data_IF_148643040141
#
_entry.id   IF_148643040141
#
_cell.length_a   1.000
_cell.length_b   1.000
_cell.length_c   1.000
_cell.angle_alpha   90.00
_cell.angle_beta   90.00
_cell.angle_gamma   90.00
#
_symmetry.space_group_name_H-M   'P 1'
#
loop_
_entity.id
_entity.type
_entity.pdbx_description
1 polymer ?
#
# COMPACT_ATOMS: atom_id res chain seq x y z
N UNK A 1 -11.69 -83.10 -2.82
CA UNK A 1 -12.03 -82.74 -1.84
C UNK A 1 -11.75 -81.04 -1.64
N UNK A 2 -12.71 -80.45 -1.27
CA UNK A 2 -12.98 -78.91 -1.14
C UNK A 2 -11.58 -77.90 -0.95
N UNK A 3 -11.26 -77.07 -1.39
CA UNK A 3 -12.01 -75.44 -1.27
C UNK A 3 -12.51 -75.27 0.12
N UNK A 4 -11.54 -74.22 0.78
CA UNK A 4 -11.67 -72.96 0.09
C UNK A 4 -10.67 -72.08 1.44
N UNK A 5 -9.46 -70.79 0.85
CA UNK A 5 -9.89 -69.71 0.53
C UNK A 5 -10.23 -68.87 0.98
N UNK A 6 -8.93 -68.57 1.83
CA UNK A 6 -9.03 -67.20 2.44
C UNK A 6 -9.22 -65.96 1.47
N UNK A 7 -10.67 -65.38 1.74
CA UNK A 7 -10.52 -64.16 0.97
C UNK A 7 -9.38 -62.92 1.26
N UNK A 8 -8.38 -62.15 0.54
CA UNK A 8 -7.90 -61.26 0.46
C UNK A 8 -9.16 -60.15 0.11
N UNK A 9 -9.41 -59.56 1.42
CA UNK A 9 -10.37 -58.23 1.02
C UNK A 9 -9.14 -57.41 0.89
N UNK A 10 -9.64 -57.02 -0.61
CA UNK A 10 -8.46 -55.78 -0.87
C UNK A 10 -8.98 -54.13 0.12
N UNK A 11 -8.45 -54.06 1.10
CA UNK A 11 -8.30 -52.57 1.69
C UNK A 11 -8.14 -51.79 0.29
N UNK A 12 -9.13 -51.65 -0.46
CA UNK A 12 -8.91 -50.39 -1.41
C UNK A 12 -7.98 -49.36 -0.49
N UNK A 13 -6.90 -48.84 -1.05
CA UNK A 13 -6.16 -47.68 -0.90
C UNK A 13 -6.52 -47.10 -1.64
N UNK A 14 -8.02 -46.50 -1.77
CA UNK A 14 -8.58 -45.14 -2.39
C UNK A 14 -7.33 -44.32 -1.89
N UNK A 15 -6.17 -44.13 -3.08
CA UNK A 15 -5.58 -42.98 -3.06
C UNK A 15 -6.01 -41.93 -3.07
N UNK A 16 -6.73 -41.48 -1.88
CA UNK A 16 -7.02 -39.82 -1.64
C UNK A 16 -5.71 -39.16 -1.88
N UNK A 17 -5.70 -38.96 -3.24
CA UNK A 17 -5.06 -37.95 -3.71
C UNK A 17 -6.38 -36.88 -3.15
N UNK A 18 -6.20 -36.03 -2.09
CA UNK A 18 -7.32 -34.99 -2.05
C UNK A 18 -6.54 -34.03 -3.09
N UNK A 19 -7.21 -34.42 -3.92
CA UNK A 19 -7.10 -32.63 -4.85
C UNK A 19 -7.25 -31.40 -3.94
N UNK A 20 -6.21 -30.70 -3.03
CA UNK A 20 -6.21 -30.27 -2.83
C UNK A 20 -6.31 -29.21 -4.04
N UNK A 21 -7.27 -28.88 -4.44
CA UNK A 21 -7.06 -27.37 -5.30
C UNK A 21 -6.86 -26.26 -4.28
N UNK A 22 -5.39 -26.45 -3.93
CA UNK A 22 -4.52 -24.88 -3.70
C UNK A 22 -5.79 -24.01 -4.43
N UNK A 23 -5.83 -22.78 -4.12
CA UNK A 23 -6.56 -21.66 -4.98
C UNK A 23 -4.59 -21.07 -5.56
N UNK A 24 -5.02 -20.99 -6.46
CA UNK A 24 -3.81 -20.38 -7.60
C UNK A 24 -3.91 -18.92 -6.81
N UNK A 25 -2.96 -18.63 -6.02
CA UNK A 25 -3.22 -17.07 -5.92
C UNK A 25 -2.84 -16.47 -7.22
N UNK A 26 -3.41 -15.84 -7.88
CA UNK A 26 -3.11 -15.02 -9.16
C UNK A 26 -1.64 -14.40 -8.33
N UNK A 27 -0.28 -14.19 -8.51
CA UNK A 27 0.89 -13.33 -8.57
C UNK A 27 1.20 -12.32 -9.38
N UNK A 28 1.46 -11.56 -9.29
CA UNK A 28 2.15 -10.50 -10.51
C UNK A 28 3.49 -11.11 -11.21
N UNK A 29 3.95 -10.73 -12.47
CA UNK A 29 4.75 -11.35 -13.22
C UNK A 29 6.45 -11.25 -12.47
N UNK A 30 6.42 -10.08 -11.79
CA UNK A 30 7.75 -10.54 -10.96
C UNK A 30 7.78 -11.24 -9.71
N UNK A 31 6.72 -12.24 -9.26
CA UNK A 31 6.30 -12.88 -8.51
C UNK A 31 6.51 -14.24 -8.33
N UNK A 32 6.54 -15.26 -7.59
CA UNK A 32 6.51 -16.48 -7.79
C UNK A 32 5.52 -16.99 -6.46
N UNK A 33 4.35 -17.85 -6.60
CA UNK A 33 3.90 -18.61 -5.93
C UNK A 33 4.82 -19.88 -4.73
N UNK A 34 4.11 -19.14 -3.51
CA UNK A 34 4.26 -20.30 -2.46
C UNK A 34 3.22 -20.82 -1.78
N UNK A 35 3.58 -22.13 -1.36
CA UNK A 35 2.10 -23.00 -1.03
C UNK A 35 2.19 -22.72 0.50
N UNK A 36 2.70 -21.88 1.25
CA UNK A 36 2.13 -21.33 2.59
C UNK A 36 2.92 -19.67 2.42
N UNK A 37 2.20 -18.88 3.42
CA UNK A 37 2.35 -17.03 3.78
C UNK A 37 4.05 -17.11 3.96
N UNK A 38 4.67 -16.63 3.60
CA UNK A 38 6.06 -16.44 3.77
C UNK A 38 6.65 -14.88 3.74
N UNK A 39 7.37 -14.51 4.32
CA UNK A 39 7.76 -13.22 4.51
C UNK A 39 8.88 -12.92 3.44
N UNK A 40 8.76 -11.56 2.52
CA UNK A 40 9.47 -11.09 1.52
C UNK A 40 10.57 -10.78 1.99
N UNK A 41 11.31 -10.50 1.08
CA UNK A 41 13.21 -9.64 1.39
C UNK A 41 12.54 -8.34 0.75
N UNK A 42 13.27 -7.57 1.87
CA UNK A 42 13.00 -5.90 1.21
C UNK A 42 14.27 -5.16 0.64
N UNK A 43 14.16 -4.08 -0.10
CA UNK A 43 15.17 -3.17 0.00
C UNK A 43 15.71 -2.46 0.95
N UNK A 44 14.83 -2.05 1.54
CA UNK A 44 14.74 -1.24 2.40
C UNK A 44 14.59 -1.66 3.96
N UNK A 45 14.57 -2.63 4.49
CA UNK A 45 13.74 -2.72 5.92
C UNK A 45 13.37 -1.49 6.82
N UNK A 46 14.47 -0.80 6.70
CA UNK A 46 13.89 -0.01 8.36
C UNK A 46 13.23 1.55 7.82
N UNK A 47 12.67 1.23 6.84
CA UNK A 47 12.16 2.33 6.29
C UNK A 47 10.38 2.02 5.86
N UNK A 48 10.54 0.60 5.77
CA UNK A 48 9.04 -0.04 5.11
C UNK A 48 8.57 0.26 6.75
N UNK A 49 6.65 -0.03 6.42
CA UNK A 49 6.00 -0.15 7.83
C UNK A 49 6.31 -1.52 7.84
N UNK A 50 6.01 -2.02 9.38
CA UNK A 50 6.19 -2.47 9.93
C UNK A 50 5.16 -3.60 9.69
N UNK A 51 3.63 -3.48 9.47
CA UNK A 51 2.61 -4.09 8.99
C UNK A 51 2.58 -4.56 7.24
N UNK A 52 3.69 -3.87 6.79
CA UNK A 52 4.18 -4.18 5.69
C UNK A 52 4.94 -5.04 5.28
N UNK A 53 6.27 -5.52 6.17
CA UNK A 53 7.48 -6.01 6.26
C UNK A 53 7.31 -7.19 6.81
N UNK A 54 6.05 -7.72 7.84
CA UNK A 54 5.94 -9.07 8.52
C UNK A 54 4.59 -9.46 7.56
N UNK A 55 4.07 -8.91 6.62
CA UNK A 55 2.86 -9.36 5.87
C UNK A 55 3.20 -10.81 5.19
N UNK A 56 2.74 -12.07 5.70
CA UNK A 56 2.88 -12.88 5.27
C UNK A 56 2.34 -13.14 3.72
N UNK A 57 2.66 -13.81 3.00
CA UNK A 57 2.46 -13.58 1.28
C UNK A 57 2.70 -14.93 0.36
N UNK A 58 1.39 -15.07 -0.09
CA UNK A 58 1.55 -16.31 -1.04
C UNK A 58 2.14 -15.99 -2.56
N UNK A 59 2.42 -14.91 -2.51
CA UNK A 59 3.61 -14.51 -3.71
C UNK A 59 4.66 -13.57 -3.21
N UNK A 60 5.85 -14.15 -3.90
CA UNK A 60 7.09 -14.17 -2.83
C UNK A 60 7.64 -13.45 -4.64
N UNK A 61 8.92 -11.94 -4.19
CA UNK A 61 9.55 -11.25 -5.36
C UNK A 61 10.58 -12.48 -6.10
N UNK A 62 10.17 -12.74 -7.04
CA UNK A 62 11.23 -13.71 -7.66
C UNK A 62 12.86 -13.35 -7.34
N UNK A 63 13.73 -14.11 -7.69
CA UNK A 63 15.34 -14.48 -7.53
C UNK A 63 15.45 -13.17 -8.43
N UNK A 64 16.70 -11.91 -7.45
CA UNK A 64 17.22 -10.97 -8.51
C UNK A 64 15.86 -9.86 -7.69
N UNK A 65 15.07 -10.28 -7.95
CA UNK A 65 14.07 -9.28 -6.82
C UNK A 65 13.99 -8.90 -5.26
N UNK A 66 13.50 -7.56 -5.30
CA UNK A 66 13.40 -7.71 -3.90
C UNK A 66 11.98 -6.68 -3.33
N UNK A 67 11.29 -7.06 -2.58
CA UNK A 67 10.29 -5.97 -2.63
C UNK A 67 10.47 -4.38 -1.38
N UNK A 68 10.07 -3.51 -2.44
CA UNK A 68 9.72 -1.97 -1.87
C UNK A 68 9.22 -1.68 -1.33
N UNK A 69 9.33 -0.67 -0.23
CA UNK A 69 8.45 0.01 0.71
C UNK A 69 7.41 0.09 0.30
N UNK A 70 6.31 0.07 -0.87
CA UNK A 70 4.81 0.37 -1.33
C UNK A 70 4.24 -0.99 -1.19
N UNK A 71 5.34 -2.23 -1.42
CA UNK A 71 5.16 -3.39 -1.71
C UNK A 71 5.11 -4.21 -2.92
N UNK A 72 5.99 -3.50 -3.85
CA UNK A 72 6.35 -3.78 -5.51
C UNK A 72 7.68 -4.83 -4.99
N UNK A 73 7.61 -5.94 -5.92
CA UNK A 73 9.04 -6.24 -6.78
C UNK A 73 9.35 -5.61 -7.13
N UNK A 74 10.70 -4.83 -6.98
CA UNK A 74 11.70 -4.11 -8.06
C UNK A 74 13.05 -5.23 -8.19
N UNK A 75 13.65 -5.41 -8.99
CA UNK A 75 14.95 -5.72 -9.03
C UNK A 75 15.84 -4.62 -8.36
N UNK A 76 17.11 -5.87 -7.85
CA UNK A 76 17.86 -5.58 -7.11
C UNK A 76 19.06 -4.51 -7.45
N UNK A 77 19.29 -4.30 -8.41
CA UNK A 77 19.80 -2.86 -9.07
C UNK A 77 18.79 -1.80 -8.95
N UNK A 78 17.86 -1.83 -9.17
CA UNK A 78 16.88 -0.76 -8.78
C UNK A 78 17.02 -0.32 -7.39
N UNK A 79 17.03 -0.99 -6.49
CA UNK A 79 16.88 -0.76 -5.27
C UNK A 79 18.43 -0.08 -5.27
N UNK A 80 19.10 -0.37 -5.91
CA UNK A 80 20.60 -0.24 -5.67
C UNK A 80 21.21 1.44 -5.74
N UNK A 81 20.02 1.93 -6.89
CA UNK A 81 19.98 3.26 -7.70
C UNK A 81 20.00 4.27 -6.35
N UNK A 82 18.97 3.80 -5.34
CA UNK A 82 18.54 4.74 -4.43
C UNK A 82 19.11 3.89 -2.70
N UNK A 83 19.96 3.21 -2.64
CA UNK A 83 20.33 2.59 -1.54
C UNK A 83 20.93 3.82 -0.48
N UNK A 84 21.93 4.74 -1.19
CA UNK A 84 22.40 6.44 -0.24
C UNK A 84 21.06 7.44 -0.24
N UNK A 85 19.91 7.41 -0.70
CA UNK A 85 19.06 8.03 -0.53
C UNK A 85 18.42 8.06 0.31
N UNK A 86 18.16 8.78 1.71
CA UNK A 86 17.89 8.79 3.20
C UNK A 86 16.15 8.54 3.24
N UNK A 87 15.54 7.66 3.75
CA UNK A 87 14.39 7.81 3.79
C UNK A 87 13.02 7.58 2.59
N UNK A 88 14.26 7.48 1.32
CA UNK A 88 13.57 6.96 -0.01
C UNK A 88 13.81 5.71 -0.56
N UNK A 89 12.87 5.25 -1.17
CA UNK A 89 12.90 4.17 -1.83
C UNK A 89 12.89 4.07 -3.43
N UNK A 90 13.26 3.46 -4.19
CA UNK A 90 13.06 2.81 -5.62
C UNK A 90 11.34 2.57 -6.25
N UNK A 91 11.04 3.50 -6.83
CA UNK A 91 9.51 3.10 -7.01
C UNK A 91 9.37 2.97 -9.02
N UNK A 92 8.44 2.33 -9.40
CA UNK A 92 8.50 2.63 -10.66
C UNK A 92 7.29 3.41 -11.10
N UNK A 93 6.17 3.90 -10.39
CA UNK A 93 5.24 4.73 -10.33
C UNK A 93 5.13 5.38 -9.09
N UNK A 94 5.83 6.46 -8.92
CA UNK A 94 5.40 7.62 -7.52
C UNK A 94 4.79 8.94 -8.06
N UNK A 95 4.08 9.62 -7.23
CA UNK A 95 3.54 11.16 -7.48
C UNK A 95 4.38 11.89 -8.24
N UNK A 96 4.51 12.20 -9.78
CA UNK A 96 5.03 13.69 -9.93
C UNK A 96 5.11 14.89 -9.30
N UNK A 97 4.44 15.00 -8.28
CA UNK A 97 4.14 15.67 -7.51
C UNK A 97 4.63 15.38 -5.54
N UNK A 98 5.46 15.32 -5.38
CA UNK A 98 5.88 14.69 -4.05
C UNK A 98 5.59 15.81 -2.86
N UNK A 99 4.88 15.52 -1.97
CA UNK A 99 4.89 15.96 -0.48
C UNK A 99 6.05 16.35 -0.37
N UNK A 100 5.88 17.60 0.11
CA UNK A 100 7.39 18.32 0.96
C UNK A 100 6.71 18.91 2.44
N UNK A 101 7.83 18.47 3.29
CA UNK A 101 7.47 19.04 4.81
C UNK A 101 7.25 20.86 4.67
N UNK A 102 6.05 21.02 5.94
CA UNK A 102 5.75 22.00 5.83
C UNK A 102 5.24 23.07 4.72
N UNK A 103 4.65 22.29 3.47
CA UNK A 103 4.25 22.84 2.27
C UNK A 103 2.81 22.09 2.12
N UNK A 104 1.99 23.03 1.42
CA UNK A 104 0.79 22.50 1.56
C UNK A 104 0.65 21.44 0.09
N UNK A 105 0.09 20.49 0.25
CA UNK A 105 -0.20 20.00 -0.79
C UNK A 105 -0.91 20.24 -1.79
N UNK A 106 0.27 19.73 -2.99
CA UNK A 106 -0.32 20.66 -4.97
C UNK A 106 -1.80 19.70 -4.94
N UNK A 107 -2.48 21.20 -5.35
CA UNK A 107 -4.08 20.74 -5.80
C UNK A 107 -4.31 20.28 -6.90
N UNK A 108 -3.10 20.55 -8.05
CA UNK A 108 -3.23 19.77 -9.50
C UNK A 108 -1.94 18.91 -9.46
N UNK A 109 -2.28 17.54 -9.70
CA UNK A 109 -0.96 16.67 -10.09
C UNK A 109 -1.62 15.95 -11.13
N UNK A 110 -0.37 15.40 -12.06
CA UNK A 110 -0.33 14.76 -13.20
C UNK A 110 -0.70 13.36 -12.55
N UNK A 111 -1.65 12.24 -13.49
CA UNK A 111 -1.75 11.28 -13.54
C UNK A 111 -0.29 10.50 -13.94
N UNK A 112 0.63 11.00 -14.35
CA UNK A 112 2.28 10.67 -14.35
C UNK A 112 2.76 10.31 -13.86
N UNK A 113 3.67 8.98 -13.59
CA UNK A 113 4.37 8.03 -13.15
C UNK A 113 5.88 8.80 -12.77
N UNK A 114 6.28 9.25 -11.84
CA UNK A 114 7.62 9.49 -11.75
C UNK A 114 8.33 8.20 -11.60
N UNK A 115 9.49 8.15 -12.17
CA UNK A 115 10.12 6.62 -12.17
C UNK A 115 11.65 7.15 -11.33
N UNK A 116 12.08 6.16 -10.20
CA UNK A 116 12.95 6.75 -9.32
C UNK A 116 12.77 6.44 -7.79
N UNK A 117 13.72 6.93 -7.35
CA UNK A 117 13.47 7.34 -5.80
C UNK A 117 12.79 8.27 -5.48
N UNK A 118 11.70 7.67 -4.44
CA UNK A 118 10.71 8.31 -3.72
C UNK A 118 10.85 8.28 -2.41
N UNK A 119 10.24 9.31 -1.58
CA UNK A 119 9.84 8.99 -0.23
C UNK A 119 9.21 8.20 0.29
N UNK A 120 10.04 7.43 1.01
CA UNK A 120 8.70 6.38 1.11
C UNK A 120 7.97 6.39 1.95
N UNK A 121 6.69 5.58 2.05
CA UNK A 121 5.44 5.53 3.09
C UNK A 121 6.02 6.25 4.10
N UNK A 122 5.12 7.24 5.03
CA UNK A 122 5.67 7.95 6.32
C UNK A 122 6.85 8.88 6.30
N UNK A 123 7.50 9.11 5.21
CA UNK A 123 8.59 10.43 4.66
C UNK A 123 8.34 11.12 3.79
N UNK A 124 8.57 12.33 4.08
CA UNK A 124 7.58 13.46 2.59
C UNK A 124 9.26 14.09 2.53
N UNK A 125 9.27 14.67 1.26
CA UNK A 125 10.52 15.59 1.23
C UNK A 125 10.98 16.48 1.86
N UNK A 126 12.39 16.80 1.91
CA UNK A 126 12.86 18.11 3.06
C UNK A 126 12.72 19.21 2.23
N UNK A 127 12.18 19.89 2.96
CA UNK A 127 12.17 21.32 1.82
C UNK A 127 13.45 22.22 1.74
N UNK A 128 14.95 21.86 2.59
CA UNK A 128 15.90 22.36 2.30
C UNK A 128 16.89 21.55 1.15
N UNK A 129 16.64 19.87 1.45
CA UNK A 129 17.46 19.61 0.95
C UNK A 129 16.58 17.86 -0.01
N UNK A 130 15.90 18.94 -0.85
CA UNK A 130 14.84 18.09 -2.05
C UNK A 130 15.03 17.05 -2.54
N UNK A 131 16.19 16.40 -2.36
CA UNK A 131 16.91 15.02 -2.53
C UNK A 131 16.22 13.47 -1.08
N UNK A 132 16.19 14.55 -0.04
CA UNK A 132 16.27 13.64 1.00
C UNK A 132 15.18 13.78 1.49
N UNK A 133 14.23 13.05 2.76
CA UNK A 133 13.07 12.53 2.83
C UNK A 133 13.24 12.50 4.20
N UNK A 134 12.30 13.32 4.98
CA UNK A 134 12.27 13.55 6.78
C UNK A 134 11.29 12.47 6.95
N UNK A 135 10.74 12.22 8.85
CA UNK A 135 9.41 11.86 8.93
C UNK A 135 8.71 12.90 9.11
N UNK A 136 7.33 12.65 8.46
CA UNK A 136 5.77 13.33 8.26
C UNK A 136 5.27 13.27 9.57
N UNK A 137 5.55 12.58 10.67
CA UNK A 137 5.49 12.87 11.96
C UNK A 137 6.04 13.90 12.65
N UNK A 138 7.37 14.03 12.46
CA UNK A 138 8.10 15.49 12.98
C UNK A 138 7.82 16.76 12.02
N UNK A 139 7.43 16.48 10.38
CA UNK A 139 7.18 17.33 9.76
C UNK A 139 6.20 17.27 8.88
N UNK A 140 5.04 17.46 9.40
CA UNK A 140 3.92 16.95 8.49
C UNK A 140 3.92 17.89 6.88
N UNK A 141 2.96 17.54 5.81
CA UNK A 141 2.94 18.84 4.88
C UNK A 141 1.67 19.80 5.84
N UNK A 142 1.69 20.78 5.60
CA UNK A 142 0.48 22.02 5.74
C UNK A 142 -0.53 21.77 4.66
N UNK A 143 -1.96 20.76 6.12
CA UNK A 143 -2.97 20.83 5.36
C UNK A 143 -3.98 21.83 5.37
N UNK A 144 -4.81 22.02 4.29
CA UNK A 144 -6.38 22.88 4.56
C UNK A 144 -6.91 22.59 5.94
N UNK A 145 -7.28 24.27 6.28
CA UNK A 145 -8.20 24.40 7.41
C UNK A 145 -9.52 23.19 7.39
N UNK A 146 -9.26 22.55 8.89
CA UNK A 146 -10.14 21.97 9.08
C UNK A 146 -10.01 20.43 8.87
N UNK A 147 -8.31 20.10 8.58
CA UNK A 147 -7.97 18.82 7.53
C UNK A 147 -6.49 18.31 8.89
N UNK A 148 -6.43 17.46 8.66
CA UNK A 148 -4.64 16.96 9.00
C UNK A 148 -4.30 15.87 8.03
N UNK A 149 -2.88 16.03 8.00
CA UNK A 149 -2.20 15.18 7.25
C UNK A 149 -2.32 13.45 7.91
N UNK A 150 -2.69 12.38 6.91
CA UNK A 150 -2.37 11.42 7.70
C UNK A 150 -1.74 10.42 6.70
N UNK A 151 -0.78 9.48 7.00
CA UNK A 151 -0.38 8.69 6.16
C UNK A 151 -0.77 7.55 5.65
N UNK A 152 -1.88 6.79 6.94
CA UNK A 152 -2.59 6.03 5.81
C UNK A 152 -4.06 6.48 6.09
N UNK A 153 -4.69 6.74 4.61
CA UNK A 153 -6.03 7.24 4.51
C UNK A 153 -6.80 5.79 3.67
N UNK A 154 -8.12 6.44 4.26
CA UNK A 154 -9.61 5.10 3.59
C UNK A 154 -9.07 5.35 2.16
N UNK A 155 -9.54 4.90 1.16
CA UNK A 155 -9.99 5.11 -0.28
C UNK A 155 -11.10 5.59 -0.32
N UNK A 156 -12.43 5.57 0.77
CA UNK A 156 -13.51 5.99 0.72
C UNK A 156 -13.56 7.25 1.84
N UNK A 157 -13.32 8.93 1.47
CA UNK A 157 -13.63 10.02 2.14
C UNK A 157 -14.43 10.18 2.20
N UNK A 158 -14.74 10.52 3.71
CA UNK A 158 -16.69 11.16 3.89
C UNK A 158 -16.79 12.03 3.52
N UNK A 159 -17.89 12.72 2.69
CA UNK A 159 -18.54 13.47 1.66
C UNK A 159 -19.88 13.77 2.01
N UNK A 160 -20.23 15.15 2.21
CA UNK A 160 -21.88 15.72 1.87
C UNK A 160 -22.34 14.76 1.37
N UNK A 161 -22.19 13.98 0.63
CA UNK A 161 -22.97 13.08 -0.49
C UNK A 161 -23.28 11.93 0.16
N UNK A 162 -22.02 11.34 0.44
CA UNK A 162 -22.01 10.08 0.82
C UNK A 162 -21.54 10.04 1.82
N UNK A 163 -22.18 9.72 3.11
CA UNK A 163 -21.42 9.66 4.44
C UNK A 163 -20.88 8.24 5.12
N UNK A 164 -21.37 7.25 4.47
CA UNK A 164 -21.65 5.84 4.89
C UNK A 164 -21.04 5.17 3.67
N UNK A 165 -19.75 5.05 3.83
CA UNK A 165 -19.20 3.76 2.43
C UNK A 165 -18.94 2.73 3.11
N UNK A 166 -18.83 1.51 2.26
CA UNK A 166 -19.56 0.00 2.46
C UNK A 166 -17.72 0.24 1.69
N UNK A 167 -16.96 -1.58 2.18
CA UNK A 167 -15.91 -1.89 1.86
C UNK A 167 -14.89 -0.89 1.47
N UNK A 168 -14.68 0.29 2.64
CA UNK A 168 -13.18 1.05 2.51
C UNK A 168 -11.95 -0.06 2.73
N UNK A 169 -11.20 0.30 1.92
CA UNK A 169 -9.52 0.43 2.09
C UNK A 169 -9.11 1.22 2.71
N UNK A 170 -7.66 0.63 3.67
CA UNK A 170 -6.73 1.76 4.19
C UNK A 170 -5.53 1.82 3.31
N UNK A 171 -4.79 2.76 2.70
CA UNK A 171 -4.12 3.05 1.88
C UNK A 171 -2.86 3.45 2.66
N UNK A 172 -1.80 3.05 2.75
CA UNK A 172 -0.03 3.70 3.28
C UNK A 172 0.63 3.75 2.24
N UNK A 173 0.22 4.29 1.08
CA UNK A 173 1.41 5.00 0.35
C UNK A 173 1.91 6.16 0.63
N UNK A 174 1.31 7.37 -0.19
CA UNK A 174 1.83 8.91 -0.06
C UNK A 174 1.06 9.61 1.25
N UNK A 175 0.06 9.18 1.53
CA UNK A 175 -0.28 9.97 2.80
C UNK A 175 -1.13 11.06 2.16
N UNK A 176 -2.11 11.69 2.65
CA UNK A 176 -2.84 12.86 2.45
C UNK A 176 -3.42 14.27 3.64
N UNK A 177 -3.99 14.84 3.43
CA UNK A 177 -4.86 15.86 4.33
C UNK A 177 -6.35 15.27 3.91
N UNK A 178 -6.72 14.75 5.32
CA UNK A 178 -7.67 14.24 5.63
C UNK A 178 -8.76 14.98 6.60
N UNK A 179 -10.18 15.35 6.06
CA UNK A 179 -10.59 15.60 7.14
C UNK A 179 -10.91 15.85 8.51
N UNK A 180 -10.89 16.67 9.33
CA UNK A 180 -11.21 16.28 11.10
C UNK A 180 -12.33 15.64 11.67
N UNK A 181 -12.31 15.10 12.22
CA UNK A 181 -13.57 14.48 13.39
C UNK A 181 -14.54 15.38 13.06
N UNK A 182 -16.16 14.64 12.66
CA UNK A 182 -16.95 15.79 12.24
C UNK A 182 -17.13 17.20 11.12
N UNK A 183 -15.71 16.85 10.48
CA UNK A 183 -16.07 17.92 9.44
C UNK A 183 -15.54 16.84 7.87
N UNK A 184 -16.28 17.16 6.98
CA UNK A 184 -15.96 16.65 5.68
C UNK A 184 -15.70 16.85 4.68
N UNK A 185 -15.30 16.25 3.35
CA UNK A 185 -15.04 17.14 2.46
C UNK A 185 -16.49 17.34 1.12
N UNK A 186 -16.30 18.77 0.51
CA UNK A 186 -17.49 19.35 0.08
C UNK A 186 -16.62 19.87 -1.05
N UNK A 187 -16.70 19.99 -2.58
CA UNK A 187 -16.35 20.90 -3.68
C UNK A 187 -16.98 22.25 -3.21
N UNK A 188 -16.34 23.01 -3.19
CA UNK A 188 -16.11 24.99 -2.91
C UNK A 188 -15.98 25.30 -3.90
N UNK A 189 -16.54 26.11 -5.31
CA UNK A 189 -16.07 26.97 -6.07
C UNK A 189 -14.87 26.03 -6.92
N UNK A 190 -15.32 24.83 -6.43
CA UNK A 190 -14.13 24.07 -7.56
C UNK A 190 -13.11 23.56 -6.16
N UNK A 191 -12.96 23.93 -5.50
CA UNK A 191 -11.52 23.35 -4.10
C UNK A 191 -12.55 22.52 -3.47
N UNK A 192 -11.76 21.58 -3.34
CA UNK A 192 -12.22 20.43 -1.92
C UNK A 192 -11.73 20.88 -0.47
N UNK A 193 -12.83 20.73 0.09
CA UNK A 193 -12.85 21.73 1.38
C UNK A 193 -13.34 20.32 2.61
N UNK A 194 -12.91 21.16 3.53
CA UNK A 194 -13.27 20.35 4.63
C UNK A 194 -14.31 20.82 5.48
N UNK A 195 -15.63 21.00 5.25
CA UNK A 195 -16.70 21.37 5.86
C UNK A 195 -17.17 21.29 7.26
N UNK A 196 -17.92 21.48 8.22
CA UNK A 196 -18.84 20.95 9.30
C UNK A 196 -19.88 20.02 8.63
N UNK A 197 -20.49 18.70 9.07
CA UNK A 197 -21.61 17.98 8.91
C UNK A 197 -22.75 18.93 8.70
N UNK A 198 -23.06 20.13 9.26
CA UNK A 198 -23.91 20.80 9.56
C UNK A 198 -23.89 22.24 8.33
N UNK A 199 -23.09 22.22 7.53
CA UNK A 199 -22.71 23.02 6.35
C UNK A 199 -22.88 22.31 5.02
N UNK A 200 -23.38 20.81 5.33
CA UNK A 200 -23.96 20.11 3.87
C UNK A 200 -24.91 20.71 3.35
N UNK A 201 -25.60 21.03 3.63
CA UNK A 201 -26.98 21.75 3.39
C UNK A 201 -27.36 23.47 2.74
N UNK A 202 -25.99 23.75 3.41
CA UNK A 202 -25.78 25.09 2.84
C UNK A 202 -25.17 25.69 1.71
N UNK A 203 -25.83 26.01 0.27
CA UNK A 203 -25.08 26.41 -1.05
C UNK A 203 -24.40 27.48 -0.64
N UNK A 204 -23.11 27.39 -1.12
CA UNK A 204 -21.71 28.41 -1.20
C UNK A 204 -20.99 28.18 -2.41
#
# INVERSE_FOLDING_TARGET
>A
MRNSGVVLLFLGALCICLVYTSARHKCYDTEVQVWYPMRDRFCKPWITFQTEMYKGRYCLCKQGYVRNAWGHCIKESECNKCIYVRNADYNQCSSSCPLVCGQRPPSVCTLQCAIGCACAPGFVLDPWYKKYCVPASTCPPSCPRNSVFQTCTTTCPQTCENPYWKNCEIQCHRGECTCLPGYVKKLVRGEEKCVSWNRCSLRE
#
